data_IF_320689268554
#
_entry.id   IF_320689268554
#
_cell.length_a   1.000
_cell.length_b   1.000
_cell.length_c   1.000
_cell.angle_alpha   90.00
_cell.angle_beta   90.00
_cell.angle_gamma   90.00
#
_symmetry.space_group_name_H-M   'P 1'
#
loop_
_entity.id
_entity.type
_entity.pdbx_description
1 polymer ?
#
# COMPACT_ATOMS: atom_id res chain seq x y z
N UNK A 1 8.94 -5.68 -11.38
CA UNK A 1 8.83 -6.58 -10.28
C UNK A 1 8.06 -7.69 -10.57
N UNK A 2 8.59 -8.91 -10.67
CA UNK A 2 8.73 -10.51 -10.59
C UNK A 2 8.30 -10.96 -9.43
N UNK A 3 7.69 -11.54 -9.06
CA UNK A 3 6.99 -12.59 -7.96
C UNK A 3 6.83 -13.76 -8.79
N UNK A 4 8.00 -15.07 -8.59
CA UNK A 4 7.11 -16.23 -9.00
C UNK A 4 7.13 -17.26 -7.51
N UNK A 5 6.18 -18.20 -7.45
CA UNK A 5 6.07 -19.20 -6.75
C UNK A 5 6.42 -18.78 -5.00
N UNK A 6 6.01 -17.29 -4.93
CA UNK A 6 6.47 -16.73 -3.23
C UNK A 6 6.31 -17.58 -2.39
N UNK A 7 6.60 -18.18 -1.38
CA UNK A 7 5.90 -18.74 -0.25
C UNK A 7 6.68 -18.41 1.25
N UNK A 8 5.64 -17.59 2.16
CA UNK A 8 6.37 -17.27 3.33
C UNK A 8 5.92 -17.53 4.77
N UNK A 9 6.11 -17.52 5.94
CA UNK A 9 6.19 -18.12 7.11
C UNK A 9 7.52 -17.45 7.92
N UNK A 10 7.31 -16.90 9.37
CA UNK A 10 7.60 -16.52 10.05
C UNK A 10 9.34 -17.97 10.70
N UNK A 11 8.44 -18.61 11.00
CA UNK A 11 9.74 -19.58 11.57
C UNK A 11 9.31 -21.01 10.92
N UNK A 12 10.33 -21.97 10.61
CA UNK A 12 9.75 -23.30 9.92
C UNK A 12 8.69 -23.83 11.34
N UNK A 13 8.70 -24.19 12.42
CA UNK A 13 7.14 -24.23 12.39
C UNK A 13 6.26 -23.99 13.02
N UNK A 14 5.69 -22.09 12.52
CA UNK A 14 5.03 -21.55 12.14
C UNK A 14 3.98 -21.58 10.98
N UNK A 15 3.01 -21.49 11.23
CA UNK A 15 2.04 -21.40 10.32
C UNK A 15 1.93 -20.86 8.53
N UNK A 16 2.02 -21.27 7.83
CA UNK A 16 1.96 -20.30 6.39
C UNK A 16 1.44 -19.41 6.61
N UNK A 17 2.09 -17.89 6.40
CA UNK A 17 1.24 -16.85 6.17
C UNK A 17 0.28 -16.65 5.05
N UNK A 18 1.54 -16.70 3.63
CA UNK A 18 0.82 -16.99 2.64
C UNK A 18 2.06 -18.08 0.93
N UNK A 19 1.50 -18.35 0.24
CA UNK A 19 1.84 -19.63 -0.75
C UNK A 19 1.48 -19.38 -1.87
N UNK A 20 2.59 -19.93 -2.80
CA UNK A 20 2.56 -19.43 -4.46
C UNK A 20 2.09 -18.53 -4.87
N UNK A 21 2.52 -17.43 -3.56
CA UNK A 21 1.99 -15.83 -4.78
C UNK A 21 3.17 -15.73 -5.74
N UNK A 22 2.18 -15.50 -7.17
CA UNK A 22 2.49 -15.10 -8.32
C UNK A 22 2.24 -13.61 -8.77
N UNK A 23 3.04 -12.41 -9.23
CA UNK A 23 2.30 -11.45 -10.31
C UNK A 23 3.78 -11.05 -10.96
N UNK A 24 3.26 -10.08 -11.22
CA UNK A 24 4.23 -8.98 -12.21
C UNK A 24 3.48 -7.67 -12.70
N UNK A 25 4.93 -6.73 -12.29
CA UNK A 25 4.21 -5.56 -12.19
C UNK A 25 5.26 -4.85 -13.33
N UNK A 26 5.28 -3.61 -14.07
CA UNK A 26 6.07 -3.03 -14.65
C UNK A 26 6.00 -1.38 -14.94
N UNK A 27 6.56 -0.75 -15.33
CA UNK A 27 6.53 0.81 -15.11
C UNK A 27 5.10 1.59 -15.70
N UNK A 28 4.89 2.57 -14.48
CA UNK A 28 3.14 2.92 -14.71
C UNK A 28 2.54 1.83 -14.29
N UNK A 29 2.43 0.55 -14.18
CA UNK A 29 1.16 -0.13 -12.95
C UNK A 29 1.16 -0.05 -11.96
N UNK A 30 0.11 0.35 -11.40
CA UNK A 30 -0.17 0.47 -10.14
C UNK A 30 -0.97 -0.58 -9.34
N UNK A 31 -0.53 -1.79 -8.95
CA UNK A 31 -1.29 -2.92 -7.91
C UNK A 31 -2.07 -2.93 -6.78
N UNK A 32 -2.73 -2.97 -6.69
CA UNK A 32 -3.69 -2.72 -5.17
C UNK A 32 -3.80 -4.67 -4.83
N UNK A 33 -3.52 -4.78 -3.77
CA UNK A 33 -3.53 -5.84 -3.13
C UNK A 33 -4.60 -5.97 -1.95
N UNK A 34 -5.81 -6.17 -2.45
CA UNK A 34 -6.56 -6.51 -1.20
C UNK A 34 -7.04 -7.20 -0.60
N UNK A 35 -7.71 -7.63 0.55
CA UNK A 35 -8.13 -8.60 1.11
C UNK A 35 -8.37 -8.10 2.76
N UNK A 36 -8.92 -9.07 3.49
CA UNK A 36 -9.69 -8.50 5.05
C UNK A 36 -7.99 -8.21 5.69
N UNK A 37 -8.25 -8.28 6.93
CA UNK A 37 -7.23 -8.05 8.14
C UNK A 37 -6.68 -8.99 8.43
N UNK A 38 -5.56 -9.28 8.50
CA UNK A 38 -5.27 -10.67 8.98
C UNK A 38 -4.50 -11.36 7.30
N UNK A 39 -5.01 -11.27 6.41
CA UNK A 39 -4.76 -12.22 5.78
C UNK A 39 -2.98 -11.84 5.20
N UNK A 40 -2.15 -11.50 5.15
CA UNK A 40 -0.91 -11.48 4.96
C UNK A 40 -0.50 -10.50 4.13
N UNK A 41 -1.23 -9.52 3.89
CA UNK A 41 -1.09 -8.41 2.93
C UNK A 41 0.34 -7.59 3.16
N UNK A 42 0.48 -7.04 4.40
CA UNK A 42 1.27 -6.50 5.37
C UNK A 42 3.02 -7.49 4.98
N UNK A 43 2.59 -8.43 5.23
CA UNK A 43 3.70 -9.39 5.65
C UNK A 43 4.44 -9.72 4.04
N UNK A 44 3.08 -9.49 3.26
CA UNK A 44 3.62 -9.98 1.68
C UNK A 44 4.83 -8.95 1.24
N UNK A 45 4.25 -7.13 1.22
CA UNK A 45 4.62 -6.28 0.99
C UNK A 45 5.98 -6.26 1.83
N UNK A 46 6.09 -6.64 2.82
CA UNK A 46 7.65 -6.57 3.64
C UNK A 46 8.84 -7.79 3.37
N UNK A 47 8.03 -8.75 2.44
CA UNK A 47 8.34 -9.56 2.15
C UNK A 47 9.40 -9.27 0.45
N UNK A 48 8.32 -9.11 -0.66
CA UNK A 48 8.55 -8.15 -1.98
C UNK A 48 9.94 -7.12 -1.76
N UNK A 49 9.77 -6.24 -0.67
CA UNK A 49 10.53 -5.55 -0.03
C UNK A 49 12.37 -5.84 0.30
N UNK A 50 11.86 -7.36 0.92
CA UNK A 50 13.66 -7.60 1.04
C UNK A 50 13.41 -7.47 2.59
N UNK A 51 12.51 -6.94 3.60
CA UNK A 51 12.83 -6.69 5.10
C UNK A 51 12.55 -8.12 5.47
N UNK A 52 11.87 -9.49 4.87
CA UNK A 52 11.84 -10.75 5.24
C UNK A 52 12.33 -11.61 4.05
N UNK A 53 13.51 -12.60 4.14
CA UNK A 53 13.93 -13.85 3.77
C UNK A 53 12.36 -15.14 3.44
N UNK A 54 11.88 -15.24 1.66
CA UNK A 54 11.19 -16.38 1.60
C UNK A 54 11.65 -17.16 1.59
N UNK A 55 10.31 -18.02 1.97
CA UNK A 55 10.86 -19.51 2.47
C UNK A 55 10.56 -20.44 1.02
N UNK A 56 10.48 -20.38 -0.31
CA UNK A 56 10.39 -20.64 -1.28
C UNK A 56 9.96 -19.11 -2.15
N UNK A 57 10.45 -19.66 -3.65
CA UNK A 57 10.44 -19.13 -4.92
C UNK A 57 10.96 -17.70 -4.53
N UNK A 58 10.88 -17.00 -6.11
CA UNK A 58 11.84 -15.53 -6.17
C UNK A 58 11.28 -14.35 -6.36
N UNK A 59 12.02 -13.60 -5.71
CA UNK A 59 11.21 -11.99 -5.72
C UNK A 59 12.67 -11.46 -7.22
N UNK A 60 12.75 -11.05 -8.14
CA UNK A 60 13.11 -10.28 -9.06
C UNK A 60 12.62 -8.94 -8.85
N UNK A 61 13.77 -7.88 -9.33
CA UNK A 61 13.50 -6.63 -9.07
C UNK A 61 14.55 -6.14 -10.35
N UNK A 62 14.31 -5.76 -11.53
CA UNK A 62 14.86 -5.42 -12.48
C UNK A 62 15.59 -6.63 -12.99
N UNK A 63 14.71 -7.98 -13.22
CA UNK A 63 15.44 -8.95 -13.56
C UNK A 63 16.35 -9.47 -12.60
N UNK A 64 17.06 -9.01 -11.70
CA UNK A 64 17.52 -9.48 -10.18
C UNK A 64 17.33 -9.64 -9.01
N UNK A 65 17.54 -10.94 -8.60
CA UNK A 65 17.10 -11.62 -7.36
C UNK A 65 17.59 -10.51 -6.21
N UNK A 66 16.25 -10.22 -5.81
CA UNK A 66 16.14 -9.12 -4.37
C UNK A 66 17.46 -9.71 -3.03
N UNK A 67 17.58 -11.35 -2.98
CA UNK A 67 18.22 -11.78 -1.96
C UNK A 67 19.94 -11.60 -2.39
N UNK A 68 20.06 -11.21 -3.68
CA UNK A 68 21.53 -10.84 -4.31
C UNK A 68 22.10 -9.43 -4.08
N UNK A 69 20.69 -8.21 -3.53
CA UNK A 69 21.33 -7.23 -3.90
C UNK A 69 21.38 -6.63 -1.94
N UNK A 70 22.11 -5.75 -2.15
CA UNK A 70 22.29 -5.20 -1.07
C UNK A 70 21.34 -4.31 -0.72
N UNK A 71 20.73 -3.95 0.50
CA UNK A 71 19.64 -3.05 1.58
C UNK A 71 19.90 -1.75 0.85
N UNK A 72 21.12 -1.05 0.61
CA UNK A 72 21.50 0.51 0.01
C UNK A 72 20.78 -0.02 -1.80
N UNK A 73 21.18 -0.93 -2.30
CA UNK A 73 20.95 -0.89 -3.37
C UNK A 73 19.45 -0.63 -3.72
N UNK A 74 18.51 -1.50 -2.99
CA UNK A 74 17.47 -2.01 -2.92
C UNK A 74 16.93 -0.88 -2.66
N UNK A 75 16.89 -0.10 -1.45
CA UNK A 75 16.93 1.22 -1.21
C UNK A 75 16.99 2.35 -2.42
N UNK A 76 17.50 2.53 -3.15
CA UNK A 76 18.02 3.29 -4.40
C UNK A 76 16.50 3.08 -5.74
N UNK A 77 15.67 1.58 -5.51
CA UNK A 77 15.07 1.30 -6.68
C UNK A 77 13.59 1.39 -6.03
N UNK A 78 13.56 0.79 -5.03
CA UNK A 78 12.28 0.69 -3.64
C UNK A 78 11.73 1.58 -2.91
N UNK A 79 10.87 2.58 -2.99
CA UNK A 79 10.44 3.77 -1.88
C UNK A 79 9.34 2.94 -1.08
N UNK A 80 9.41 2.82 0.16
CA UNK A 80 8.91 1.69 0.67
C UNK A 80 7.78 2.95 1.80
N UNK A 81 6.68 3.04 2.17
CA UNK A 81 5.96 3.95 2.93
C UNK A 81 4.76 2.97 3.60
N UNK A 82 5.21 2.76 5.31
CA UNK A 82 4.81 1.92 6.31
C UNK A 82 3.35 2.49 6.80
N UNK A 83 2.23 0.85 6.83
CA UNK A 83 1.47 1.40 7.82
C UNK A 83 1.03 2.27 9.11
N UNK A 84 1.52 3.66 9.08
CA UNK A 84 1.38 4.41 10.03
C UNK A 84 2.91 5.35 10.30
N UNK A 85 2.89 6.48 10.69
CA UNK A 85 4.19 6.62 11.22
C UNK A 85 4.01 7.47 12.31
N UNK A 86 4.66 7.35 13.29
CA UNK A 86 5.34 8.68 14.50
C UNK A 86 6.02 9.34 15.01
N UNK A 87 5.49 10.44 14.52
CA UNK A 87 6.88 11.58 14.57
C UNK A 87 7.55 11.44 16.43
N UNK A 88 8.64 11.01 15.76
CA UNK A 88 9.23 11.12 17.29
C UNK A 88 10.34 12.44 17.54
N UNK A 89 10.42 13.03 16.39
CA UNK A 89 11.48 14.24 17.23
C UNK A 89 10.84 15.89 15.72
N UNK A 90 10.97 16.94 16.59
CA UNK A 90 10.48 18.07 15.95
C UNK A 90 11.45 18.62 14.47
N UNK A 91 11.97 17.95 13.67
CA UNK A 91 12.59 17.67 12.20
C UNK A 91 11.78 19.07 11.61
N UNK A 92 12.62 19.62 10.53
CA UNK A 92 11.68 20.60 9.87
C UNK A 92 11.33 19.77 8.39
N UNK A 93 10.31 19.62 8.04
CA UNK A 93 9.80 19.17 6.33
C UNK A 93 10.52 18.87 5.50
N UNK A 94 11.16 20.06 5.51
CA UNK A 94 12.60 20.26 4.39
C UNK A 94 13.73 18.67 5.09
N UNK A 95 13.93 18.94 5.94
CA UNK A 95 15.00 17.50 6.51
C UNK A 95 14.63 16.62 6.69
N UNK A 96 13.21 16.50 7.09
CA UNK A 96 12.31 14.66 6.54
C UNK A 96 12.29 14.57 5.43
N UNK A 97 12.42 15.32 4.60
CA UNK A 97 12.30 15.46 3.27
C UNK A 97 13.41 15.01 2.45
N UNK A 98 14.57 15.36 2.57
CA UNK A 98 15.89 15.20 2.28
C UNK A 98 16.59 13.75 2.84
N UNK A 99 16.01 13.21 4.27
CA UNK A 99 16.57 11.74 4.54
C UNK A 99 16.31 10.92 3.70
N UNK A 100 15.03 11.14 2.59
CA UNK A 100 15.10 10.65 1.09
C UNK A 100 16.46 10.13 0.77
N UNK A 101 17.20 11.15 0.39
CA UNK A 101 18.71 11.01 -0.17
C UNK A 101 19.56 10.32 0.18
N UNK A 102 19.08 9.67 1.60
CA UNK A 102 19.94 8.76 2.75
C UNK A 102 20.82 7.32 1.73
N UNK A 103 20.42 6.82 0.68
CA UNK A 103 20.79 5.36 -0.09
C UNK A 103 21.85 6.07 -1.18
N UNK A 104 21.72 7.43 -1.40
CA UNK A 104 23.38 8.46 -2.40
C UNK A 104 24.38 9.24 -1.69
N UNK A 105 24.11 9.29 -0.38
CA UNK A 105 24.99 9.75 0.33
C UNK A 105 25.86 8.60 1.48
N UNK A 106 27.50 8.72 1.54
CA UNK A 106 28.23 7.59 2.08
C UNK A 106 27.76 8.38 3.66
N UNK A 107 28.12 7.41 4.70
CA UNK A 107 27.58 8.08 5.93
C UNK A 107 28.74 8.99 6.87
N UNK A 108 29.58 9.10 6.39
CA UNK A 108 30.66 10.48 6.96
C UNK A 108 30.27 11.80 5.61
N UNK A 109 29.28 11.82 4.69
CA UNK A 109 28.85 12.89 3.81
C UNK A 109 28.47 13.77 4.66
N UNK A 110 28.14 14.67 3.62
CA UNK A 110 27.04 15.62 4.00
C UNK A 110 26.08 15.34 2.51
N UNK A 111 24.65 16.04 2.82
CA UNK A 111 24.16 16.01 1.58
C UNK A 111 24.66 17.64 0.97
N UNK A 112 24.57 17.11 -0.72
CA UNK A 112 24.98 18.32 -1.67
C UNK A 112 23.98 19.35 -2.10
N UNK A 113 24.10 20.12 -2.32
CA UNK A 113 23.21 21.14 -3.34
C UNK A 113 22.27 20.28 -4.07
N UNK A 114 22.73 19.17 -5.27
CA UNK A 114 21.95 18.63 -5.71
C UNK A 114 20.73 17.68 -5.08
N UNK A 115 21.24 17.22 -3.75
CA UNK A 115 20.59 16.37 -3.08
C UNK A 115 18.86 17.13 -2.69
N UNK A 116 19.58 18.88 -2.50
CA UNK A 116 18.45 19.39 -1.49
C UNK A 116 17.96 19.87 -2.83
N UNK A 117 17.94 20.43 -3.79
CA UNK A 117 17.48 20.31 -5.00
C UNK A 117 16.13 19.46 -4.86
N UNK A 118 16.93 18.03 -5.33
CA UNK A 118 16.14 17.13 -5.31
C UNK A 118 14.94 16.96 -4.21
N UNK A 119 14.98 17.30 -2.76
CA UNK A 119 14.27 17.44 -1.91
C UNK A 119 13.05 18.10 -1.72
N UNK A 120 13.74 19.16 -2.23
CA UNK A 120 12.75 20.75 -2.85
C UNK A 120 11.56 19.96 -3.99
N UNK A 121 12.36 19.73 -4.99
CA UNK A 121 11.33 19.28 -6.09
C UNK A 121 10.49 18.62 -5.67
N UNK A 122 10.82 17.46 -4.96
CA UNK A 122 9.80 16.43 -4.31
C UNK A 122 9.04 17.07 -3.83
N UNK A 123 9.17 17.92 -2.54
CA UNK A 123 8.06 19.31 -2.09
C UNK A 123 6.94 20.07 -3.50
N UNK A 124 7.80 20.34 -3.94
CA UNK A 124 6.49 20.42 -5.23
C UNK A 124 5.95 19.99 -6.01
N UNK A 125 6.41 19.30 -6.02
CA UNK A 125 5.94 17.78 -6.81
C UNK A 125 4.10 17.66 -6.49
N UNK A 126 4.35 17.61 -5.00
CA UNK A 126 3.24 17.23 -4.25
C UNK A 126 2.46 18.72 -3.61
N UNK A 127 2.62 19.42 -4.35
CA UNK A 127 2.05 20.98 -4.07
C UNK A 127 2.10 21.52 -2.51
N UNK A 128 3.31 20.56 -1.89
CA UNK A 128 3.95 21.21 -0.32
C UNK A 128 4.80 22.23 0.17
N UNK A 129 5.45 22.65 -0.97
CA UNK A 129 6.52 23.52 -0.72
C UNK A 129 6.58 24.48 0.75
N UNK A 130 5.23 25.14 0.80
CA UNK A 130 4.67 26.20 2.04
C UNK A 130 5.39 25.17 3.07
N UNK A 131 5.14 23.85 3.41
CA UNK A 131 5.95 23.08 4.35
C UNK A 131 6.95 23.44 4.91
N UNK A 132 7.80 23.88 4.02
CA UNK A 132 9.28 23.09 4.05
C UNK A 132 10.05 23.18 5.42
N UNK A 133 9.53 24.47 6.14
CA UNK A 133 9.95 25.58 7.31
C UNK A 133 9.47 24.59 8.76
N UNK A 134 8.13 24.04 8.56
CA UNK A 134 7.16 23.53 9.59
C UNK A 134 8.09 22.44 10.27
N UNK A 135 7.82 21.97 11.68
CA UNK A 135 8.19 20.99 12.28
C UNK A 135 6.97 19.90 11.67
N UNK A 136 7.58 19.24 11.59
CA UNK A 136 6.95 17.42 11.02
C UNK A 136 5.85 17.00 12.17
N UNK A 137 5.96 17.74 13.74
CA UNK A 137 5.13 17.08 14.08
C UNK A 137 3.95 17.61 14.76
N UNK A 138 3.92 19.06 13.83
CA UNK A 138 3.00 19.86 13.74
C UNK A 138 1.92 19.45 12.66
N UNK A 139 2.17 18.54 12.05
CA UNK A 139 1.37 18.52 10.78
C UNK A 139 0.32 17.77 10.80
N UNK A 140 -1.02 18.20 10.43
CA UNK A 140 -1.95 17.08 10.48
C UNK A 140 -1.37 15.69 9.78
N UNK A 141 -2.44 14.98 10.21
CA UNK A 141 -2.47 13.10 9.49
C UNK A 141 -2.04 13.47 8.18
N UNK A 142 -3.48 14.09 7.08
CA UNK A 142 -2.88 14.28 6.00
C UNK A 142 -1.43 14.87 5.10
N UNK A 143 -1.14 15.84 5.58
CA UNK A 143 0.51 16.80 5.83
C UNK A 143 0.96 15.93 6.11
N UNK A 144 1.33 14.64 7.16
CA UNK A 144 2.34 14.57 7.49
C UNK A 144 2.65 12.86 6.07
N UNK A 145 1.36 12.29 5.45
CA UNK A 145 1.39 11.18 4.63
C UNK A 145 2.37 11.78 2.98
N UNK A 146 1.64 13.27 3.13
CA UNK A 146 2.10 13.75 2.16
C UNK A 146 3.95 14.14 2.15
N UNK A 147 4.27 14.74 3.12
CA UNK A 147 5.77 14.64 3.67
C UNK A 147 6.40 13.48 3.27
N UNK A 148 5.92 12.49 3.91
CA UNK A 148 6.44 10.92 3.72
C UNK A 148 6.29 10.64 2.50
N UNK A 149 5.51 10.68 1.90
CA UNK A 149 5.34 10.53 0.20
C UNK A 149 6.68 11.81 -0.43
N UNK A 150 6.74 12.48 -0.54
CA UNK A 150 7.61 13.77 -0.52
C UNK A 150 9.28 12.71 -0.74
N UNK A 151 9.68 11.94 1.44
CA UNK A 151 10.40 12.04 1.62
C UNK A 151 10.73 10.71 0.71
N UNK A 152 10.07 9.84 0.36
CA UNK A 152 9.95 8.34 -1.17
C UNK A 152 10.41 8.78 -2.20
N UNK A 153 9.85 10.15 -2.84
CA UNK A 153 9.92 10.76 -4.06
C UNK A 153 11.30 11.30 -3.92
N UNK A 154 12.13 12.07 -3.43
CA UNK A 154 13.25 12.72 -3.55
C UNK A 154 13.95 11.54 -3.23
N UNK A 155 14.00 9.91 -3.28
CA UNK A 155 14.74 8.76 -2.66
C UNK A 155 14.57 8.58 -4.88
N UNK A 156 14.11 8.88 -5.70
CA UNK A 156 13.63 8.76 -7.04
C UNK A 156 14.05 7.32 -7.53
N UNK A 157 12.92 6.58 -6.54
CA UNK A 157 12.65 5.16 -6.64
C UNK A 157 11.81 4.81 -8.07
N UNK A 158 11.88 3.64 -8.99
CA UNK A 158 11.77 2.95 -9.92
C UNK A 158 9.88 2.60 -9.00
N UNK A 159 9.88 2.13 -7.98
CA UNK A 159 9.20 1.41 -7.34
C UNK A 159 8.45 1.62 -6.19
N UNK A 160 7.26 2.16 -5.97
CA UNK A 160 6.57 2.54 -4.73
C UNK A 160 5.59 1.33 -4.18
N UNK A 161 6.18 1.54 -2.85
CA UNK A 161 5.68 0.22 -2.23
C UNK A 161 4.88 0.81 -0.68
N UNK A 162 3.29 1.03 -0.90
CA UNK A 162 2.28 1.19 0.31
C UNK A 162 1.58 0.56 0.94
N UNK A 163 1.80 0.46 2.19
CA UNK A 163 1.41 -0.61 3.40
C UNK A 163 -0.04 0.27 3.71
N UNK A 164 -1.25 -0.09 3.54
CA UNK A 164 -2.68 0.87 3.53
C UNK A 164 -2.39 2.18 3.97
N UNK A 165 -1.71 3.24 2.93
CA UNK A 165 -1.44 4.33 2.91
C UNK A 165 -2.65 5.36 3.36
N UNK A 166 -4.01 4.89 3.01
CA UNK A 166 -5.20 5.88 2.99
C UNK A 166 -5.39 5.82 4.80
N UNK A 167 -4.82 5.07 5.94
CA UNK A 167 -5.41 4.80 7.12
C UNK A 167 -4.66 5.77 7.63
N UNK A 168 -5.98 6.13 8.23
CA UNK A 168 -6.13 7.44 9.43
C UNK A 168 -6.05 8.95 8.72
N UNK A 169 -6.11 8.52 7.29
CA UNK A 169 -6.63 10.12 6.73
C UNK A 169 -8.53 10.35 6.66
N UNK A 170 -8.55 11.86 6.71
CA UNK A 170 -10.75 11.86 6.12
C UNK A 170 -10.20 11.17 4.71
N UNK A 171 -11.63 11.34 4.34
CA UNK A 171 -12.20 10.69 2.98
C UNK A 171 -11.74 12.00 1.99
N UNK A 172 -11.13 13.13 1.98
CA UNK A 172 -11.00 13.66 1.48
C UNK A 172 -9.39 14.02 0.79
N UNK A 173 -8.65 13.44 2.05
CA UNK A 173 -7.11 13.19 1.86
C UNK A 173 -6.79 12.24 1.12
N UNK A 174 -7.78 10.51 1.52
CA UNK A 174 -7.94 9.19 0.61
C UNK A 174 -7.57 9.75 -0.64
N UNK A 175 -9.05 10.16 -1.29
CA UNK A 175 -9.01 10.38 -2.50
C UNK A 175 -8.09 11.44 -3.31
N UNK A 176 -7.08 12.52 -2.56
CA UNK A 176 -5.96 12.97 -3.48
C UNK A 176 -4.45 12.31 -3.54
N UNK A 177 -4.89 11.51 -2.00
CA UNK A 177 -3.57 10.41 -2.44
C UNK A 177 -3.99 9.32 -3.31
N UNK A 178 -4.57 9.11 -3.79
CA UNK A 178 -4.90 7.95 -4.40
C UNK A 178 -5.21 8.03 -6.18
N UNK A 179 -5.68 9.75 -6.39
CA UNK A 179 -5.04 10.07 -7.23
C UNK A 179 -3.65 10.57 -7.71
N UNK A 180 -2.78 10.83 -6.96
CA UNK A 180 -1.63 11.24 -6.95
C UNK A 180 -0.84 9.98 -6.81
N UNK A 181 -1.46 9.08 -6.34
CA UNK A 181 -0.42 7.63 -7.08
C UNK A 181 -0.84 7.22 -8.53
N UNK A 182 -2.03 7.23 -8.86
CA UNK A 182 -2.00 7.62 -10.43
C UNK A 182 -1.45 8.38 -11.13
N UNK A 183 -1.30 9.55 -11.05
CA UNK A 183 -0.90 10.64 -11.97
C UNK A 183 0.46 10.31 -11.71
N UNK A 184 1.47 9.70 -10.46
CA UNK A 184 2.87 9.58 -10.71
C UNK A 184 3.11 8.30 -11.53
N UNK A 185 1.97 7.30 -11.10
CA UNK A 185 2.54 5.88 -12.20
C UNK A 185 1.96 6.20 -14.02
N UNK A 186 0.96 7.76 -14.47
CA UNK A 186 0.70 8.01 -15.46
C UNK A 186 2.55 8.48 -15.92
N UNK A 187 3.19 9.26 -14.88
CA UNK A 187 4.87 9.62 -15.53
C UNK A 187 5.75 8.22 -15.56
N UNK A 188 5.07 6.89 -15.43
CA UNK A 188 6.00 5.81 -15.94
C UNK A 188 6.69 5.35 -14.32
N UNK A 189 6.07 5.98 -12.68
CA UNK A 189 6.58 5.32 -11.80
C UNK A 189 5.71 4.09 -11.53
N UNK A 190 6.07 3.08 -10.88
CA UNK A 190 5.15 1.87 -10.87
C UNK A 190 4.98 1.91 -9.03
N UNK A 191 3.92 1.42 -8.81
CA UNK A 191 3.13 1.39 -7.45
C UNK A 191 2.45 -0.17 -7.02
N UNK A 192 3.20 -0.95 -5.93
CA UNK A 192 2.19 -1.39 -5.01
C UNK A 192 1.83 -1.07 -3.91
N UNK A 193 0.62 -1.23 -3.57
CA UNK A 193 -0.23 -0.85 -2.34
C UNK A 193 -1.58 -1.57 -1.93
N UNK A 194 -1.14 -2.19 -0.74
CA UNK A 194 -2.40 -2.70 0.25
C UNK A 194 -3.65 -2.24 0.23
N UNK A 195 -4.90 -2.62 0.12
CA UNK A 195 -5.85 -2.37 1.04
C UNK A 195 -6.76 -2.61 1.25
N UNK A 196 -8.08 -2.49 2.54
CA UNK A 196 -9.40 -3.64 2.36
C UNK A 196 -10.59 -2.83 1.94
N UNK A 197 -10.48 -1.91 1.08
CA UNK A 197 -11.08 -0.99 0.45
C UNK A 197 -11.43 -1.43 -1.58
N UNK A 198 -12.36 -1.94 -1.50
CA UNK A 198 -12.65 -2.06 -3.15
C UNK A 198 -12.17 -1.05 -4.15
N UNK A 199 -13.31 0.16 -3.63
CA UNK A 199 -13.25 1.47 -4.10
C UNK A 199 -11.89 1.92 -4.57
N UNK A 200 -10.43 1.63 -3.20
CA UNK A 200 -9.64 2.06 -3.74
C UNK A 200 -8.91 1.72 -5.39
N UNK A 201 -9.04 0.81 -4.96
CA UNK A 201 -8.57 -0.28 -6.89
C UNK A 201 -9.38 0.47 -7.37
N UNK A 202 -10.49 0.57 -7.74
CA UNK A 202 -11.19 1.06 -8.58
C UNK A 202 -10.63 2.40 -8.99
N UNK A 203 -10.26 3.13 -8.05
CA UNK A 203 -10.00 4.82 -8.63
C UNK A 203 -8.53 5.24 -8.75
N UNK A 204 -7.39 3.74 -8.68
CA UNK A 204 -6.34 4.28 -8.64
C UNK A 204 -4.72 2.95 -9.48
N UNK A 205 -6.05 2.07 -9.38
CA UNK A 205 -5.28 0.87 -9.94
C UNK A 205 -5.58 -0.13 -11.19
N UNK A 206 -4.32 -0.08 -11.37
CA UNK A 206 -4.74 -0.52 -13.26
C UNK A 206 -4.31 -2.22 -13.44
N UNK A 207 -4.32 -2.90 -11.88
CA UNK A 207 -3.59 -4.48 -11.45
C UNK A 207 -4.37 -3.85 -10.34
N UNK A 208 -4.97 -5.57 -9.85
CA UNK A 208 -5.75 -6.23 -8.40
C UNK A 208 -5.20 -7.60 -8.36
N UNK A 209 -5.02 -7.77 -6.92
CA UNK A 209 -4.77 -9.60 -6.33
C UNK A 209 -5.84 -9.03 -5.38
N UNK A 210 -6.80 -9.93 -5.29
CA UNK A 210 -7.50 -10.37 -4.43
C UNK A 210 -6.87 -11.53 -3.14
N UNK A 211 -6.14 -10.99 -1.70
CA UNK A 211 -5.25 -11.87 -1.02
C UNK A 211 -6.81 -12.81 -0.18
N UNK A 212 -6.72 -13.94 -0.08
CA UNK A 212 -7.95 -14.47 0.72
C UNK A 212 -7.01 -15.99 1.15
N UNK A 213 -7.32 -16.82 1.96
CA UNK A 213 -6.69 -18.21 2.75
C UNK A 213 -5.24 -18.78 2.15
N UNK A 214 -4.38 -17.37 2.48
CA UNK A 214 -3.06 -17.60 2.20
C UNK A 214 -2.18 -17.72 0.97
N UNK A 215 -3.71 -17.20 -0.38
CA UNK A 215 -3.18 -16.73 -1.15
C UNK A 215 -3.31 -15.86 -2.17
N UNK A 216 -3.27 -15.39 -3.49
CA UNK A 216 -4.22 -14.80 -4.44
C UNK A 216 -5.48 -15.49 -4.97
N UNK A 217 -6.57 -15.28 -4.43
CA UNK A 217 -7.92 -15.89 -5.05
C UNK A 217 -8.26 -15.59 -6.63
N UNK A 218 -7.61 -14.29 -6.86
CA UNK A 218 -7.79 -13.77 -8.31
C UNK A 218 -6.74 -12.18 -8.37
N UNK A 219 -6.48 -12.62 -9.53
CA UNK A 219 -5.30 -11.51 -10.11
C UNK A 219 -5.38 -11.08 -11.58
N UNK A 220 -5.87 -9.50 -12.04
CA UNK A 220 -5.69 -9.41 -13.20
C UNK A 220 -6.50 -7.77 -13.17
N UNK A 221 -6.61 -6.96 -14.52
CA UNK A 221 -7.14 -5.53 -14.01
C UNK A 221 -8.59 -5.47 -13.06
N UNK A 222 -9.00 -4.34 -12.92
CA UNK A 222 -9.59 -4.70 -11.47
C UNK A 222 -11.04 -4.61 -11.98
N UNK A 223 -11.76 -4.76 -13.61
CA UNK A 223 -12.77 -4.82 -13.90
C UNK A 223 -13.10 -6.58 -14.09
N UNK A 224 -11.99 -7.13 -13.89
CA UNK A 224 -11.82 -8.43 -14.44
C UNK A 224 -11.94 -9.82 -12.64
N UNK A 225 -10.92 -8.57 -11.87
CA UNK A 225 -10.75 -9.24 -9.97
C UNK A 225 -12.19 -8.92 -9.05
N UNK A 226 -12.44 -7.61 -9.53
CA UNK A 226 -13.11 -7.21 -9.00
C UNK A 226 -14.84 -7.07 -9.27
N UNK A 227 -15.01 -8.35 -8.97
CA UNK A 227 -16.64 -9.15 -9.26
C UNK A 227 -17.03 -9.03 -8.02
N UNK A 228 -18.80 -8.81 -8.25
CA UNK A 228 -19.95 -9.80 -6.92
C UNK A 228 -19.24 -10.63 -5.79
N UNK A 229 -18.87 -11.98 -6.67
CA UNK A 229 -18.67 -12.97 -6.53
C UNK A 229 -17.02 -12.98 -5.69
N UNK A 230 -16.18 -12.53 -6.23
CA UNK A 230 -14.59 -12.37 -5.19
C UNK A 230 -14.70 -11.58 -4.49
N UNK A 231 -15.75 -10.65 -4.19
CA UNK A 231 -15.65 -9.89 -2.96
C UNK A 231 -16.46 -10.32 -2.07
N UNK A 232 -17.80 -11.11 -2.20
CA UNK A 232 -18.16 -12.14 -1.53
C UNK A 232 -17.28 -13.16 -0.99
N UNK A 233 -16.51 -14.08 -1.96
CA UNK A 233 -15.54 -14.79 -1.18
C UNK A 233 -14.94 -13.92 -0.04
N UNK A 234 -14.14 -12.72 -0.56
CA UNK A 234 -13.18 -12.07 0.51
C UNK A 234 -13.23 -11.81 1.57
N UNK A 235 -14.78 -10.94 1.42
CA UNK A 235 -15.38 -10.59 2.67
C UNK A 235 -16.27 -11.12 3.22
N UNK A 236 -16.88 -11.84 2.87
CA UNK A 236 -18.27 -12.61 3.15
C UNK A 236 -19.51 -11.81 3.69
N UNK A 237 -19.53 -10.51 2.74
CA UNK A 237 -20.77 -9.72 2.54
C UNK A 237 -20.94 -9.44 0.97
N UNK A 238 -22.26 -9.43 1.12
CA UNK A 238 -23.20 -9.19 -0.24
C UNK A 238 -22.37 -7.85 -0.63
N UNK A 239 -22.29 -7.74 -2.35
CA UNK A 239 -21.94 -6.16 -2.72
C UNK A 239 -22.94 -6.08 -3.88
N UNK A 240 -22.78 -4.82 -4.01
CA UNK A 240 -23.45 -4.60 -5.41
C UNK A 240 -22.32 -3.38 -6.35
N UNK A 241 -22.08 -4.09 -7.29
CA UNK A 241 -20.90 -2.84 -8.35
C UNK A 241 -22.17 -2.25 -9.14
N UNK A 242 -22.31 -0.98 -8.78
CA UNK A 242 -22.79 0.34 -9.37
C UNK A 242 -21.82 0.96 -10.25
N UNK A 243 -21.97 1.29 -11.68
CA UNK A 243 -21.31 1.89 -12.65
C UNK A 243 -22.03 2.78 -13.04
N UNK A 244 -20.86 4.16 -12.80
CA UNK A 244 -21.48 5.40 -12.79
C UNK A 244 -21.67 6.09 -14.03
N UNK A 245 -22.13 6.98 -14.61
CA UNK A 245 -22.52 7.85 -16.23
C UNK A 245 -20.84 7.78 -16.41
N UNK A 246 -19.56 7.89 -15.45
CA UNK A 246 -18.05 8.15 -16.82
C UNK A 246 -17.77 6.65 -16.14
N UNK A 247 -18.21 5.45 -16.53
CA UNK A 247 -17.52 4.58 -16.18
C UNK A 247 -17.00 3.95 -15.50
N UNK A 248 -17.09 4.85 -14.16
CA UNK A 248 -16.43 4.55 -12.92
C UNK A 248 -17.11 3.17 -12.37
N UNK A 249 -17.15 2.41 -11.82
CA UNK A 249 -17.72 1.73 -10.97
C UNK A 249 -17.26 1.62 -9.10
N UNK A 250 -18.74 1.93 -8.53
CA UNK A 250 -18.52 1.59 -7.31
C UNK A 250 -18.86 0.34 -6.18
N UNK A 251 -18.45 0.02 -5.14
CA UNK A 251 -18.90 -1.41 -4.46
C UNK A 251 -19.86 -1.01 -3.46
N UNK A 252 -20.85 -1.38 -3.93
CA UNK A 252 -21.93 -0.97 -3.01
C UNK A 252 -22.04 -1.99 -1.58
N UNK A 253 -22.24 -2.02 -0.38
CA UNK A 253 -22.27 -3.48 0.43
C UNK A 253 -23.98 -3.42 0.89
N UNK A 254 -24.55 -4.53 0.35
CA UNK A 254 -25.47 -4.93 0.62
C UNK A 254 -25.99 -5.18 2.22
N UNK A 255 -27.21 -4.97 2.90
CA UNK A 255 -27.63 -4.96 3.98
C UNK A 255 -27.43 -6.37 4.46
N UNK A 256 -26.63 -6.93 5.28
CA UNK A 256 -26.63 -8.44 6.06
C UNK A 256 -27.80 -8.55 6.50
N UNK A 257 -28.12 -9.80 6.62
CA UNK A 257 -29.51 -10.49 6.98
C UNK A 257 -29.14 -10.88 8.50
N UNK A 258 -28.97 -9.73 9.34
CA UNK A 258 -28.59 -10.20 11.00
C UNK A 258 -29.76 -10.89 11.71
N UNK A 259 -31.04 -11.60 11.14
CA UNK A 259 -32.41 -12.00 11.38
C UNK A 259 -31.54 -13.21 12.40
N UNK A 260 -30.93 -14.36 12.12
CA UNK A 260 -30.32 -15.32 12.31
C UNK A 260 -29.19 -14.78 13.91
N UNK A 261 -28.62 -14.08 13.99
CA UNK A 261 -27.54 -13.17 14.76
C UNK A 261 -28.35 -12.98 16.03
N UNK A 262 -29.70 -11.71 15.44
CA UNK A 262 -30.89 -11.40 16.48
C UNK A 262 -31.59 -12.03 16.84
N UNK A 263 -31.70 -13.14 16.36
CA UNK A 263 -32.98 -14.65 16.88
C UNK A 263 -31.65 -15.08 18.24
N UNK A 264 -30.75 -15.51 18.07
CA UNK A 264 -29.74 -16.17 18.84
C UNK A 264 -29.38 -14.85 20.32
N UNK A 265 -29.47 -13.94 19.86
CA UNK A 265 -29.01 -12.72 20.83
C UNK A 265 -30.38 -12.39 21.42
N UNK A 266 -31.64 -12.31 21.40
CA UNK A 266 -33.14 -12.65 21.99
C UNK A 266 -33.34 -13.84 22.45
N UNK A 267 -32.76 -15.43 22.00
CA UNK A 267 -33.03 -16.39 22.82
C UNK A 267 -31.97 -16.07 24.04
N UNK A 268 -30.79 -15.94 23.68
CA UNK A 268 -29.74 -15.78 24.88
C UNK A 268 -30.07 -14.58 26.40
N UNK A 269 -30.79 -13.56 25.89
CA UNK A 269 -31.18 -12.11 26.42
C UNK A 269 -33.01 -12.39 26.60
N UNK A 270 -33.73 -13.87 26.77
CA UNK A 270 -34.92 -13.25 26.79
C UNK A 270 -35.01 -12.99 28.21
N UNK A 271 -34.81 -11.67 28.67
CA UNK A 271 -35.18 -11.48 30.03
C UNK A 271 -36.81 -11.43 30.65
N UNK A 272 -36.93 -12.24 31.45
CA UNK A 272 -37.52 -12.65 32.14
C UNK A 272 -38.81 -11.30 32.40
N UNK A 273 -39.95 -11.03 31.08
CA UNK A 273 -40.69 -10.43 31.83
C UNK A 273 -41.37 -11.44 32.75
N UNK A 274 -41.94 -10.90 33.24
CA UNK A 274 -42.73 -10.74 35.13
C UNK A 274 -42.84 -9.53 35.54
#
# INVERSE_FOLDING_TARGET
MEVKDVSFSYDKDSPIVFENINFSIEKGDVLCILGPNGTGKTTLIKTINGFHDVNSGTVLLNGTNIKEMSYNDIAKLVGYIPQGHVPSFPFKVFDVVLMGRSPYINLSASPKEEDKEIALNALRTLGIEDLKEKSYTNLSGGERQLVFLARVLAQEPDLLILDEPTNHLDFGNQIKLLEMIEQLSNLGLAAIMSSHYPDHAFLAASKVAIMKDKTFIDFGTPEEVLTEENLHKAYGIDVKLVELEDNRKICVPLKTNLELVMSNYSKKFKLNDK
#
